data_IF_143101573014
#
_entry.id   IF_143101573014
#
_cell.length_a   1.000
_cell.length_b   1.000
_cell.length_c   1.000
_cell.angle_alpha   90.00
_cell.angle_beta   90.00
_cell.angle_gamma   90.00
#
_symmetry.space_group_name_H-M   'P 1'
#
loop_
_entity.id
_entity.type
_entity.pdbx_description
1 polymer ?
#
# COMPACT_ATOMS: atom_id res chain seq x y z
N UNK A 1 21.45 -81.00 26.87
CA UNK A 1 21.44 -80.87 25.29
C UNK A 1 19.64 -79.43 25.40
N UNK A 2 20.22 -78.32 25.48
CA UNK A 2 20.76 -77.16 23.89
C UNK A 2 19.52 -77.23 23.29
N UNK A 3 19.29 -76.13 22.55
CA UNK A 3 19.31 -74.56 23.31
C UNK A 3 18.08 -74.21 23.16
N UNK A 4 17.90 -72.78 24.21
CA UNK A 4 19.10 -71.53 23.07
C UNK A 4 18.18 -70.67 22.30
N UNK A 5 17.74 -69.66 22.53
CA UNK A 5 17.60 -68.21 22.13
C UNK A 5 16.85 -67.84 20.81
N UNK A 6 16.18 -67.50 20.85
CA UNK A 6 15.43 -66.92 19.00
C UNK A 6 14.81 -65.66 19.57
N UNK A 7 16.04 -64.58 20.01
CA UNK A 7 15.27 -62.99 20.30
C UNK A 7 14.96 -62.11 19.01
N UNK A 8 13.97 -63.11 17.99
CA UNK A 8 13.87 -62.02 17.01
C UNK A 8 13.23 -60.65 17.33
N UNK A 9 13.91 -60.04 17.23
CA UNK A 9 14.24 -58.58 16.84
C UNK A 9 12.79 -57.57 16.48
N UNK A 10 12.22 -56.81 17.84
CA UNK A 10 11.43 -56.18 17.48
C UNK A 10 12.05 -54.90 17.06
N UNK A 11 12.06 -54.97 15.91
CA UNK A 11 12.53 -53.75 15.05
C UNK A 11 11.29 -52.53 14.86
N UNK A 12 11.35 -51.75 15.72
CA UNK A 12 10.51 -50.73 16.50
C UNK A 12 9.88 -50.35 14.95
N UNK A 13 8.47 -50.91 14.51
CA UNK A 13 8.15 -49.99 13.53
C UNK A 13 7.90 -48.70 13.62
N UNK A 14 8.28 -47.71 12.90
CA UNK A 14 7.85 -46.54 13.32
C UNK A 14 6.02 -46.03 13.22
N UNK A 15 5.63 -45.56 13.97
CA UNK A 15 4.08 -45.14 13.64
C UNK A 15 3.57 -44.40 12.98
N UNK A 16 2.88 -45.29 11.85
CA UNK A 16 2.53 -44.72 10.23
C UNK A 16 2.14 -42.95 10.65
N UNK A 17 1.71 -42.56 11.49
CA UNK A 17 1.12 -41.36 11.94
C UNK A 17 2.28 -40.22 11.23
N UNK A 18 3.81 -40.98 12.01
CA UNK A 18 4.41 -40.24 12.06
C UNK A 18 5.90 -40.42 10.42
N UNK A 19 5.48 -41.39 10.14
CA UNK A 19 6.00 -41.79 8.70
C UNK A 19 5.02 -40.30 7.69
N UNK A 20 3.56 -40.33 7.98
CA UNK A 20 2.54 -39.27 6.81
C UNK A 20 3.03 -37.91 7.60
N UNK A 21 3.07 -37.38 8.76
CA UNK A 21 3.79 -35.88 9.09
C UNK A 21 4.94 -36.18 8.63
N UNK A 22 6.11 -36.98 8.72
CA UNK A 22 7.23 -37.15 7.85
C UNK A 22 7.26 -36.08 6.41
N UNK A 23 6.42 -37.46 5.61
CA UNK A 23 5.98 -36.88 4.18
C UNK A 23 5.59 -35.53 3.69
N UNK A 24 4.38 -35.17 4.84
CA UNK A 24 3.97 -33.89 4.97
C UNK A 24 4.66 -32.81 4.80
N UNK A 25 5.50 -32.74 5.94
CA UNK A 25 6.59 -31.73 5.62
C UNK A 25 7.65 -31.72 4.89
N UNK A 26 8.22 -32.99 4.35
CA UNK A 26 8.55 -33.02 3.22
C UNK A 26 8.21 -32.58 2.15
N UNK A 27 7.02 -32.27 1.50
CA UNK A 27 6.10 -32.26 0.71
C UNK A 27 6.22 -30.73 0.80
N UNK A 28 5.71 -29.84 1.54
CA UNK A 28 5.60 -28.59 2.22
C UNK A 28 7.24 -27.86 2.02
N UNK A 29 7.96 -28.51 2.23
CA UNK A 29 9.61 -27.71 1.98
C UNK A 29 10.13 -27.95 0.99
N UNK A 30 9.61 -28.99 -0.25
CA UNK A 30 9.83 -28.85 -1.42
C UNK A 30 9.23 -27.98 -2.58
N UNK A 31 7.78 -27.46 -1.80
CA UNK A 31 7.06 -26.84 -2.32
C UNK A 31 7.60 -25.22 -2.13
N UNK A 32 8.17 -25.09 -0.67
CA UNK A 32 8.79 -24.01 -0.21
C UNK A 32 10.27 -23.37 -0.67
N UNK A 33 10.46 -24.42 -1.11
CA UNK A 33 11.97 -24.40 -1.83
C UNK A 33 12.00 -23.59 -3.12
N UNK A 34 10.86 -24.39 -4.23
CA UNK A 34 10.33 -23.95 -5.17
C UNK A 34 9.98 -22.28 -5.50
N UNK A 35 9.25 -22.16 -4.61
CA UNK A 35 8.46 -20.62 -4.29
C UNK A 35 9.73 -19.84 -3.97
N UNK A 36 10.42 -20.36 -3.07
CA UNK A 36 11.73 -19.44 -1.98
C UNK A 36 13.22 -19.31 -3.53
N UNK A 37 12.84 -19.65 -4.29
CA UNK A 37 14.31 -19.96 -5.21
C UNK A 37 13.33 -18.85 -6.49
N UNK A 38 12.42 -19.59 -6.54
CA UNK A 38 11.34 -18.27 -7.91
C UNK A 38 11.56 -16.66 -7.56
N UNK A 39 10.90 -16.63 -5.79
CA UNK A 39 11.03 -15.26 -5.11
C UNK A 39 12.57 -14.84 -5.42
N UNK A 40 13.50 -15.37 -4.91
CA UNK A 40 14.89 -15.00 -4.97
C UNK A 40 15.17 -14.66 -6.63
N UNK A 41 14.84 -15.01 -7.21
CA UNK A 41 15.58 -15.06 -8.71
C UNK A 41 14.87 -13.54 -8.87
N UNK A 42 13.94 -12.84 -8.16
CA UNK A 42 13.08 -11.82 -8.47
C UNK A 42 13.42 -10.48 -7.55
N UNK A 43 14.08 -11.17 -6.60
CA UNK A 43 14.44 -10.00 -5.49
C UNK A 43 16.02 -9.63 -5.45
N UNK A 44 16.06 -9.14 -6.43
CA UNK A 44 17.34 -8.51 -6.86
C UNK A 44 17.19 -6.75 -5.97
N UNK A 45 18.58 -6.80 -5.29
CA UNK A 45 18.43 -5.39 -4.67
C UNK A 45 17.90 -4.37 -5.23
N UNK A 46 18.05 -3.73 -6.74
CA UNK A 46 17.62 -2.80 -7.49
C UNK A 46 16.08 -2.71 -7.80
N UNK A 47 15.34 -3.99 -8.00
CA UNK A 47 13.94 -4.59 -8.10
C UNK A 47 13.64 -4.10 -6.79
N UNK A 48 13.62 -4.49 -5.61
CA UNK A 48 13.26 -4.61 -4.49
C UNK A 48 13.18 -3.12 -4.10
N UNK A 49 14.01 -2.22 -4.63
CA UNK A 49 14.25 -0.92 -4.72
C UNK A 49 13.15 -0.23 -4.82
N UNK A 50 12.76 -0.94 -6.13
CA UNK A 50 11.51 -0.02 -6.73
C UNK A 50 10.44 -0.02 -6.13
N UNK A 51 10.00 -1.57 -5.36
CA UNK A 51 8.90 -2.11 -4.74
C UNK A 51 8.16 -0.70 -3.71
N UNK A 52 6.86 -0.67 -3.81
CA UNK A 52 6.09 0.60 -2.78
C UNK A 52 7.02 0.46 -1.32
N UNK A 53 7.44 0.93 -0.40
CA UNK A 53 8.10 0.33 0.91
C UNK A 53 6.69 -0.54 1.62
N UNK A 54 5.74 -0.48 1.09
CA UNK A 54 5.15 -1.56 2.45
C UNK A 54 5.11 -3.27 1.84
N UNK A 55 4.92 -2.84 0.42
CA UNK A 55 5.50 -4.28 0.03
C UNK A 55 7.19 -4.76 0.18
N UNK A 56 8.01 -4.11 0.24
CA UNK A 56 9.15 -4.08 0.58
C UNK A 56 9.62 -4.77 1.23
N UNK A 57 9.04 -4.16 2.76
CA UNK A 57 8.84 -4.55 3.69
C UNK A 57 8.03 -6.25 4.19
N UNK A 58 7.42 -6.36 3.26
CA UNK A 58 6.69 -7.51 3.12
C UNK A 58 7.64 -8.76 3.15
N UNK A 59 8.14 -8.41 1.91
CA UNK A 59 9.22 -9.45 1.18
C UNK A 59 10.31 -9.80 1.96
N UNK A 60 10.82 -8.90 2.77
CA UNK A 60 11.96 -8.94 3.48
C UNK A 60 11.78 -9.44 4.83
N UNK A 61 10.22 -9.10 5.13
CA UNK A 61 9.80 -10.44 6.22
C UNK A 61 9.17 -11.52 6.04
N UNK A 62 9.04 -11.95 4.92
CA UNK A 62 8.62 -13.16 4.12
C UNK A 62 9.83 -13.89 4.34
N UNK A 63 10.99 -13.12 3.69
CA UNK A 63 12.58 -13.63 3.47
C UNK A 63 12.51 -14.34 4.93
N UNK A 64 12.72 -13.07 5.79
CA UNK A 64 13.34 -13.91 7.23
C UNK A 64 12.28 -14.65 7.86
N UNK A 65 11.21 -15.01 7.71
CA UNK A 65 10.27 -16.03 8.34
C UNK A 65 10.78 -17.14 7.58
N UNK A 66 11.03 -17.60 6.44
CA UNK A 66 11.02 -18.09 5.53
C UNK A 66 12.57 -19.00 5.90
N UNK A 67 13.60 -18.28 6.15
CA UNK A 67 15.11 -18.39 6.58
C UNK A 67 14.51 -19.18 8.38
N UNK A 68 13.81 -18.32 9.06
CA UNK A 68 14.00 -18.92 10.54
C UNK A 68 13.14 -20.19 10.47
N UNK A 69 12.04 -20.53 9.59
CA UNK A 69 11.10 -22.15 9.69
C UNK A 69 11.99 -22.46 9.37
N UNK A 70 12.90 -22.62 7.83
CA UNK A 70 14.01 -23.59 7.72
C UNK A 70 14.93 -23.60 8.61
N UNK A 71 15.46 -23.12 9.05
CA UNK A 71 16.51 -23.28 10.29
C UNK A 71 15.45 -24.20 11.21
N UNK A 72 14.40 -23.71 11.86
CA UNK A 72 13.78 -24.47 13.01
C UNK A 72 13.26 -25.82 12.76
N UNK A 73 13.09 -26.14 11.15
CA UNK A 73 12.82 -27.62 10.90
C UNK A 73 14.31 -28.44 11.23
N UNK A 74 15.32 -27.72 10.54
CA UNK A 74 16.83 -28.14 10.23
C UNK A 74 17.02 -28.71 12.07
N UNK A 75 16.52 -27.26 12.99
CA UNK A 75 17.01 -28.00 14.16
C UNK A 75 16.11 -29.57 14.99
N UNK A 76 14.83 -29.54 14.56
CA UNK A 76 13.82 -30.41 14.97
C UNK A 76 14.33 -31.88 14.36
N UNK A 77 14.56 -31.49 13.07
CA UNK A 77 15.46 -32.84 12.70
C UNK A 77 16.89 -33.42 12.95
N UNK A 78 17.45 -32.50 13.69
CA UNK A 78 18.75 -32.43 14.85
C UNK A 78 18.68 -33.21 15.74
N UNK A 79 17.11 -33.08 16.25
CA UNK A 79 16.65 -33.75 18.24
C UNK A 79 16.49 -32.40 18.82
N UNK A 80 16.65 -31.02 18.40
CA UNK A 80 16.77 -30.09 18.83
C UNK A 80 15.20 -29.24 19.20
N UNK A 81 14.65 -28.92 20.24
CA UNK A 81 13.11 -28.20 19.44
C UNK A 81 13.58 -26.63 20.10
N UNK A 82 12.57 -26.34 18.98
CA UNK A 82 13.09 -24.61 18.87
C UNK A 82 12.88 -23.59 20.00
N UNK A 83 12.04 -23.74 20.73
CA UNK A 83 11.61 -23.33 22.21
C UNK A 83 12.88 -23.02 23.30
N UNK A 84 13.89 -24.19 22.92
CA UNK A 84 15.16 -24.19 23.91
C UNK A 84 16.30 -23.54 22.85
N UNK A 85 15.82 -23.22 22.20
CA UNK A 85 16.62 -22.51 21.19
C UNK A 85 16.67 -21.15 20.85
N UNK A 86 17.73 -20.62 20.78
CA UNK A 86 17.49 -19.04 21.08
C UNK A 86 16.98 -18.46 19.30
N UNK A 87 16.34 -19.30 18.72
CA UNK A 87 16.03 -18.75 17.65
C UNK A 87 14.32 -18.53 18.18
N UNK A 88 13.82 -18.97 19.15
CA UNK A 88 12.26 -18.88 19.40
C UNK A 88 12.77 -17.30 20.08
N UNK A 89 13.63 -16.37 20.20
CA UNK A 89 13.57 -15.00 20.31
C UNK A 89 13.58 -14.25 18.78
N UNK A 90 14.23 -14.64 17.63
CA UNK A 90 13.98 -14.32 16.32
C UNK A 90 11.95 -14.52 16.02
N UNK A 91 11.45 -15.76 16.47
CA UNK A 91 9.67 -15.54 15.69
C UNK A 91 9.23 -14.46 16.84
N UNK A 92 9.66 -14.18 17.91
CA UNK A 92 9.05 -13.13 19.07
C UNK A 92 9.59 -12.09 18.32
N UNK A 93 10.63 -11.60 17.67
CA UNK A 93 11.05 -10.69 16.57
C UNK A 93 9.89 -10.30 15.53
N UNK A 94 10.16 -11.71 14.44
CA UNK A 94 9.18 -11.49 13.64
C UNK A 94 8.08 -10.68 13.88
N UNK A 95 7.43 -11.68 14.90
CA UNK A 95 5.31 -11.86 15.03
C UNK A 95 5.74 -10.09 15.28
N UNK A 96 6.38 -9.30 16.17
CA UNK A 96 6.93 -7.76 16.42
C UNK A 96 6.75 -7.01 14.89
N UNK A 97 7.00 -7.33 14.03
CA UNK A 97 7.37 -6.95 13.00
C UNK A 97 6.54 -7.35 12.15
N UNK A 98 5.51 -7.97 12.00
CA UNK A 98 4.30 -8.63 11.36
C UNK A 98 3.01 -7.53 11.84
N UNK A 99 2.95 -7.69 13.55
CA UNK A 99 1.95 -6.90 14.13
C UNK A 99 2.63 -5.04 13.72
N UNK A 100 3.67 -4.79 13.28
CA UNK A 100 3.54 -3.20 13.05
C UNK A 100 2.96 -3.26 11.27
N UNK A 101 3.61 -4.49 10.41
CA UNK A 101 3.26 -4.23 9.41
C UNK A 101 2.13 -3.79 9.09
N UNK A 102 1.35 -4.91 10.06
CA UNK A 102 -0.25 -4.71 9.90
C UNK A 102 -0.91 -3.47 10.37
N UNK A 103 -0.35 -2.88 11.28
CA UNK A 103 -0.79 -1.64 11.53
C UNK A 103 -0.89 -0.42 10.45
N UNK A 104 0.41 -0.80 10.11
CA UNK A 104 0.64 0.66 8.58
C UNK A 104 -0.51 -0.41 7.42
N UNK A 105 -0.87 -1.32 7.20
CA UNK A 105 -1.72 -1.38 6.09
C UNK A 105 -3.01 -1.21 6.99
N UNK A 106 -3.64 -1.36 7.83
CA UNK A 106 -4.95 -0.34 8.10
C UNK A 106 -4.84 1.25 7.87
N UNK A 107 -3.82 1.64 7.42
CA UNK A 107 -3.59 3.31 7.67
C UNK A 107 -3.62 3.91 6.24
N UNK A 108 -3.20 2.79 5.59
CA UNK A 108 -3.20 2.65 4.55
C UNK A 108 -4.54 2.87 3.92
N UNK A 109 -5.31 1.74 4.00
CA UNK A 109 -7.00 1.77 4.24
C UNK A 109 -7.84 2.16 5.20
N UNK A 110 -7.66 3.19 5.76
CA UNK A 110 -8.29 4.06 6.44
C UNK A 110 -8.17 5.59 5.28
N UNK A 111 -10.00 6.26 5.28
CA UNK A 111 -9.70 7.35 4.49
C UNK A 111 -8.71 8.65 5.10
N UNK A 112 -7.67 8.76 3.89
CA UNK A 112 -6.84 9.81 4.33
C UNK A 112 -6.73 10.76 5.47
N UNK A 113 -6.15 10.08 6.69
CA UNK A 113 -6.89 11.45 7.18
C UNK A 113 -6.79 12.58 7.25
N UNK A 114 -7.39 13.44 7.42
CA UNK A 114 -7.38 14.94 7.11
C UNK A 114 -6.38 15.03 8.59
N UNK A 115 -5.09 14.88 8.30
CA UNK A 115 -4.36 14.80 9.37
C UNK A 115 -4.18 16.02 10.20
N UNK A 116 -4.76 17.55 9.25
CA UNK A 116 -4.55 18.65 9.88
C UNK A 116 -6.25 18.86 9.49
N UNK A 117 -6.90 18.77 10.68
CA UNK A 117 -8.43 19.37 10.56
C UNK A 117 -8.02 20.91 11.00
N UNK A 118 -8.13 22.04 10.31
CA UNK A 118 -7.94 22.94 10.97
C UNK A 118 -8.85 23.41 11.65
N UNK A 119 -8.10 24.36 12.88
CA UNK A 119 -8.79 24.95 14.16
C UNK A 119 -9.54 26.52 13.48
N UNK A 120 -10.63 26.53 12.79
CA UNK A 120 -10.74 27.39 12.57
C UNK A 120 -10.88 28.66 13.45
N UNK A 121 -11.27 27.69 14.51
CA UNK A 121 -11.60 29.33 16.12
C UNK A 121 -10.00 29.74 16.56
N UNK A 122 -9.11 28.80 16.53
CA UNK A 122 -7.50 29.13 16.93
C UNK A 122 -7.07 30.06 15.35
N UNK A 123 -7.24 29.68 14.25
CA UNK A 123 -6.90 30.69 12.91
C UNK A 123 -7.40 32.03 13.06
N UNK A 124 -8.86 31.89 13.43
CA UNK A 124 -9.23 33.48 12.76
C UNK A 124 -9.25 34.30 14.33
N UNK A 125 -8.51 33.76 15.29
CA UNK A 125 -7.61 34.50 16.51
C UNK A 125 -6.62 35.07 16.32
N UNK A 126 -5.90 34.13 15.29
CA UNK A 126 -4.38 34.22 14.58
C UNK A 126 -4.57 35.73 13.84
N UNK A 127 -5.20 35.26 12.92
CA UNK A 127 -5.25 36.34 11.85
C UNK A 127 -5.86 37.64 12.08
N UNK A 128 -6.91 37.45 13.34
CA UNK A 128 -7.36 39.01 13.90
C UNK A 128 -6.48 39.41 14.83
N UNK A 129 -5.68 38.78 15.32
CA UNK A 129 -4.61 39.25 16.01
C UNK A 129 -3.38 39.88 15.40
N UNK A 130 -2.81 39.20 13.91
CA UNK A 130 -1.69 39.65 13.58
C UNK A 130 -1.95 40.80 12.17
N UNK A 131 -3.30 41.40 12.02
CA UNK A 131 -3.84 42.25 10.94
C UNK A 131 -4.58 43.21 12.04
N UNK A 132 -3.87 44.39 12.37
CA UNK A 132 -4.83 45.49 12.71
C UNK A 132 -5.53 46.07 12.17
N UNK A 133 -5.54 46.90 10.92
CA UNK A 133 -6.21 47.08 10.36
C UNK A 133 -7.33 46.00 9.37
N UNK A 134 -8.19 45.12 9.76
CA UNK A 134 -9.08 44.42 9.31
C UNK A 134 -10.53 45.44 9.32
N UNK A 135 -11.06 45.80 8.18
CA UNK A 135 -12.33 46.21 7.87
C UNK A 135 -13.54 45.24 8.83
N UNK A 136 -14.66 46.12 9.41
CA UNK A 136 -15.98 45.25 10.13
C UNK A 136 -16.17 44.56 9.81
N UNK A 137 -16.32 44.32 8.13
CA UNK A 137 -16.75 43.02 7.41
C UNK A 137 -15.94 42.29 7.32
N UNK A 138 -14.73 42.04 7.52
CA UNK A 138 -14.08 41.13 7.29
C UNK A 138 -13.84 40.68 9.22
N UNK A 139 -14.14 41.49 9.98
CA UNK A 139 -14.31 40.84 11.24
C UNK A 139 -15.16 39.70 11.49
N UNK A 140 -16.45 40.19 11.00
CA UNK A 140 -17.79 39.94 11.38
C UNK A 140 -17.31 38.04 10.26
N UNK A 141 -16.92 38.69 9.08
CA UNK A 141 -16.63 36.96 8.32
C UNK A 141 -15.90 36.04 8.80
N UNK A 142 -14.84 36.49 9.86
CA UNK A 142 -13.90 36.04 10.75
C UNK A 142 -14.49 35.39 11.44
N UNK A 143 -15.40 35.94 12.12
CA UNK A 143 -16.38 34.84 12.99
C UNK A 143 -17.18 34.24 12.79
N UNK A 144 -17.92 34.79 11.64
CA UNK A 144 -19.08 33.31 11.19
C UNK A 144 -18.19 31.65 10.14
N UNK A 145 -16.63 32.37 10.22
CA UNK A 145 -16.05 31.27 9.88
C UNK A 145 -15.62 30.36 11.45
N UNK A 146 -15.18 31.27 12.30
CA UNK A 146 -14.80 30.70 13.64
C UNK A 146 -16.29 29.63 14.14
N UNK A 147 -17.15 30.27 13.87
CA UNK A 147 -18.78 29.81 14.25
C UNK A 147 -18.71 28.41 13.45
N UNK A 148 -18.43 28.34 12.20
CA UNK A 148 -18.92 26.92 11.26
C UNK A 148 -19.87 27.42 10.01
N UNK A 149 -20.11 28.63 10.61
CA UNK A 149 -21.74 29.07 9.72
C UNK A 149 -20.98 29.27 8.05
N UNK A 150 -20.14 29.21 8.07
CA UNK A 150 -19.19 29.85 6.61
C UNK A 150 -20.13 28.67 5.51
N UNK A 151 -20.33 29.41 4.48
CA UNK A 151 -21.55 29.02 3.76
C UNK A 151 -20.88 27.80 3.11
N UNK A 152 -19.94 27.49 2.99
CA UNK A 152 -19.11 26.00 2.32
C UNK A 152 -20.24 24.90 2.82
N UNK A 153 -20.52 24.62 4.38
CA UNK A 153 -20.70 23.61 5.12
C UNK A 153 -22.70 23.03 4.68
N UNK A 154 -23.27 24.41 4.65
CA UNK A 154 -24.42 23.68 3.74
C UNK A 154 -24.64 24.15 2.67
N UNK A 155 -23.76 23.98 1.86
CA UNK A 155 -23.38 23.67 0.06
C UNK A 155 -23.45 22.15 0.15
N UNK A 156 -22.32 21.79 0.73
CA UNK A 156 -21.84 20.32 0.46
C UNK A 156 -23.01 19.25 1.26
N UNK A 157 -23.82 19.49 2.49
CA UNK A 157 -24.89 18.89 2.65
C UNK A 157 -26.37 18.50 1.50
N UNK A 158 -26.16 20.01 0.73
CA UNK A 158 -27.22 19.55 -0.04
C UNK A 158 -27.11 19.05 -1.33
N UNK A 159 -25.35 18.86 -1.41
CA UNK A 159 -25.04 18.44 -2.70
C UNK A 159 -25.08 16.81 -2.38
N UNK A 160 -24.71 16.21 -1.33
CA UNK A 160 -24.78 14.81 -0.54
C UNK A 160 -26.38 14.15 -0.85
N UNK A 161 -27.49 15.00 -0.33
CA UNK A 161 -28.45 14.27 -0.43
C UNK A 161 -29.86 14.28 -1.50
N UNK A 162 -28.60 15.05 -2.77
CA UNK A 162 -29.73 15.38 -4.27
C UNK A 162 -29.13 13.76 -5.01
N UNK A 163 -27.92 13.27 -4.81
CA UNK A 163 -27.53 12.19 -5.27
C UNK A 163 -28.42 10.88 -5.31
N UNK A 164 -29.25 10.79 -5.02
CA UNK A 164 -30.40 9.84 -4.88
C UNK A 164 -31.99 9.92 -5.34
N UNK A 165 -31.93 10.49 -6.31
CA UNK A 165 -33.54 11.05 -6.86
C UNK A 165 -32.72 10.81 -8.83
N UNK A 166 -33.95 9.73 -9.39
CA UNK A 166 -33.71 9.28 -10.73
C UNK A 166 -33.10 10.59 -11.60
N UNK A 167 -31.83 10.39 -12.46
CA UNK A 167 -31.92 11.38 -13.50
C UNK A 167 -31.84 9.91 -14.75
N UNK A 168 -32.47 10.24 -15.78
CA UNK A 168 -32.57 9.61 -16.91
C UNK A 168 -31.56 10.26 -17.67
N UNK A 169 -30.63 9.68 -18.14
CA UNK A 169 -29.29 10.18 -18.58
C UNK A 169 -29.62 10.10 -20.48
N UNK A 170 -29.29 11.32 -20.87
CA UNK A 170 -29.14 11.28 -22.30
C UNK A 170 -27.87 10.58 -22.37
N UNK A 171 -27.94 9.89 -23.31
CA UNK A 171 -26.98 8.81 -24.13
C UNK A 171 -25.65 9.61 -24.10
N UNK A 172 -25.11 9.05 -23.06
CA UNK A 172 -23.46 9.81 -23.57
C UNK A 172 -22.87 8.87 -24.42
N UNK A 173 -22.13 9.62 -25.59
CA UNK A 173 -21.30 8.92 -26.51
C UNK A 173 -19.90 8.21 -25.46
N UNK A 174 -19.81 7.16 -25.72
CA UNK A 174 -18.80 5.90 -24.98
C UNK A 174 -18.11 6.60 -24.70
N UNK A 175 -16.94 6.68 -23.95
CA UNK A 175 -15.25 7.30 -23.51
C UNK A 175 -14.48 7.69 -24.77
N UNK A 176 -14.76 6.08 -25.48
CA UNK A 176 -14.04 6.01 -26.83
C UNK A 176 -14.46 6.57 -27.93
N UNK A 177 -15.69 7.02 -28.10
CA UNK A 177 -16.22 8.13 -29.11
C UNK A 177 -15.67 9.29 -28.76
N UNK A 178 -16.12 9.84 -27.56
CA UNK A 178 -15.98 11.03 -26.95
C UNK A 178 -13.97 11.61 -27.30
N UNK A 179 -12.86 10.64 -26.87
CA UNK A 179 -11.81 10.02 -27.53
C UNK A 179 -11.57 10.40 -28.92
N UNK A 180 -12.58 9.74 -29.97
CA UNK A 180 -11.88 9.76 -31.11
C UNK A 180 -12.17 10.77 -31.93
N UNK A 181 -13.15 11.46 -31.27
CA UNK A 181 -13.73 13.27 -31.61
C UNK A 181 -12.71 14.13 -31.22
N UNK A 182 -12.29 14.15 -30.10
CA UNK A 182 -11.14 15.02 -29.73
C UNK A 182 -9.87 14.77 -30.38
N UNK A 183 -9.88 13.25 -30.78
CA UNK A 183 -8.19 13.22 -31.91
C UNK A 183 -8.40 13.85 -32.76
N UNK A 184 -9.67 13.15 -33.62
CA UNK A 184 -9.87 13.89 -35.34
C UNK A 184 -10.43 14.87 -35.44
N UNK A 185 -10.66 15.90 -34.04
CA UNK A 185 -10.55 17.24 -34.14
C UNK A 185 -9.04 18.35 -33.77
N UNK A 186 -8.18 17.38 -32.90
CA UNK A 186 -6.80 17.88 -32.82
C UNK A 186 -6.31 17.54 -34.28
N UNK A 187 -6.31 16.28 -35.04
CA UNK A 187 -6.07 16.10 -36.17
C UNK A 187 -6.07 16.96 -37.16
N UNK A 188 -7.36 17.09 -37.10
CA UNK A 188 -7.99 18.95 -38.55
C UNK A 188 -6.93 20.22 -37.79
N UNK A 189 -7.04 19.89 -36.87
CA UNK A 189 -6.04 21.63 -36.42
C UNK A 189 -5.02 21.68 -36.55
N UNK A 190 -4.19 20.47 -36.42
CA UNK A 190 -2.68 20.55 -36.69
C UNK A 190 -2.61 20.40 -38.61
N UNK A 191 -3.80 20.37 -38.99
CA UNK A 191 -3.41 19.77 -40.85
C UNK A 191 -4.14 21.25 -41.40
N UNK A 192 -5.21 21.45 -40.78
CA UNK A 192 -5.69 22.67 -41.52
C UNK A 192 -5.23 24.36 -41.59
N UNK A 193 -4.17 24.46 -41.36
CA UNK A 193 -3.95 25.86 -41.39
C UNK A 193 -2.30 26.18 -41.02
N UNK A 194 -1.17 25.78 -42.31
CA UNK A 194 -0.15 26.61 -42.98
C UNK A 194 -0.39 27.93 -42.58
N UNK A 195 -1.00 28.46 -41.54
CA UNK A 195 -0.87 30.07 -40.48
C UNK A 195 -0.05 29.97 -39.40
N UNK A 196 0.60 30.98 -39.06
CA UNK A 196 1.59 30.99 -37.61
C UNK A 196 -0.02 31.34 -36.37
N UNK A 197 0.81 30.69 -35.07
CA UNK A 197 0.10 31.19 -33.97
C UNK A 197 0.08 29.75 -32.94
N UNK A 198 1.53 29.41 -32.67
CA UNK A 198 1.25 28.42 -31.36
C UNK A 198 0.82 29.26 -30.14
N UNK A 199 -0.53 29.58 -29.75
CA UNK A 199 -1.42 29.32 -28.38
C UNK A 199 -1.39 28.75 -27.75
N UNK A 200 0.41 28.29 -26.83
CA UNK A 200 0.48 26.96 -25.78
C UNK A 200 0.79 28.29 -24.86
N UNK A 201 0.77 28.07 -23.72
CA UNK A 201 0.67 28.43 -22.11
C UNK A 201 2.85 29.24 -22.17
N UNK A 202 3.52 28.51 -23.35
CA UNK A 202 5.27 28.68 -22.91
C UNK A 202 5.30 29.57 -23.97
N UNK A 203 5.38 30.70 -23.13
CA UNK A 203 6.15 32.05 -24.64
C UNK A 203 7.25 31.90 -24.29
N UNK A 204 8.02 31.72 -25.52
CA UNK A 204 9.46 31.88 -25.49
C UNK A 204 10.00 33.35 -25.26
N UNK A 205 10.52 33.54 -24.52
CA UNK A 205 11.15 34.97 -24.67
C UNK A 205 12.05 35.27 -25.31
N UNK A 206 12.16 35.72 -26.50
CA UNK A 206 13.07 36.69 -27.10
C UNK A 206 14.05 37.14 -26.63
N UNK A 207 15.34 37.27 -26.07
CA UNK A 207 16.41 37.79 -25.73
C UNK A 207 16.99 38.74 -27.14
N UNK A 208 16.58 39.88 -27.00
CA UNK A 208 17.49 40.97 -27.93
C UNK A 208 18.04 42.11 -27.06
N UNK A 209 19.44 42.36 -26.88
CA UNK A 209 20.18 43.41 -26.69
C UNK A 209 21.45 43.01 -27.30
N UNK A 210 22.35 43.95 -28.03
CA UNK A 210 22.30 44.67 -28.72
C UNK A 210 23.35 44.70 -29.70
N UNK A 211 23.68 45.38 -30.61
CA UNK A 211 24.50 45.94 -31.57
C UNK A 211 24.25 47.67 -32.36
#
# INVERSE_FOLDING_TARGET
MAGGEGGETAASVVPRAAMDSLRETLASTEELSANLLQFLSMAEPDVLAELPPLHRARAFLLLAKAASTLFAVRLRCSGIHPDDHPVSKEFDRLSLYEEKLERFDDWSKAPLRPSTKLNYQAATRFIGHSLPDLTPEQRKSLQDISRGDGVGSRASEKHRAKKKRKYQSPEKPSARAAAQEFLEKAARELLSSSDCGVKGPLQNISDEDDE
#
